data_IF_989914121014
#
_entry.id   IF_989914121014
#
_cell.length_a   1.000
_cell.length_b   1.000
_cell.length_c   1.000
_cell.angle_alpha   90.00
_cell.angle_beta   90.00
_cell.angle_gamma   90.00
#
_symmetry.space_group_name_H-M   'P 1'
#
loop_
_entity.id
_entity.type
_entity.pdbx_description
1 polymer ?
#
# COMPACT_ATOMS: atom_id res chain seq x y z
N UNK A 1 -1.21 20.71 -9.51
CA UNK A 1 0.04 21.14 -8.92
C UNK A 1 -0.31 19.86 -7.54
N UNK A 2 -0.09 18.69 -7.62
CA UNK A 2 -0.67 18.09 -6.30
C UNK A 2 0.00 18.60 -5.04
N UNK A 3 -0.89 18.87 -3.96
CA UNK A 3 -0.68 19.86 -2.90
C UNK A 3 0.36 19.58 -2.15
N UNK A 4 1.61 20.24 -1.64
CA UNK A 4 2.66 20.09 -1.11
C UNK A 4 1.95 19.87 0.66
N UNK A 5 1.40 18.38 1.09
CA UNK A 5 1.09 18.60 2.22
C UNK A 5 0.41 17.17 2.76
N UNK A 6 0.12 16.67 2.08
CA UNK A 6 -0.89 15.57 2.30
C UNK A 6 -0.44 14.44 3.00
N UNK A 7 -0.67 14.51 3.79
CA UNK A 7 -0.92 12.44 4.84
C UNK A 7 -1.71 11.74 3.65
N UNK A 8 -0.75 10.33 3.51
CA UNK A 8 -1.03 9.24 2.34
C UNK A 8 -2.84 9.15 2.76
N UNK A 9 -3.43 9.37 1.56
CA UNK A 9 -5.07 9.60 1.21
C UNK A 9 -5.91 8.44 1.89
N UNK A 10 -6.93 8.89 2.83
CA UNK A 10 -7.65 7.79 3.12
C UNK A 10 -7.76 6.30 2.74
N UNK A 11 -8.58 7.06 1.31
CA UNK A 11 -9.01 5.67 -0.19
C UNK A 11 -7.87 5.09 -0.47
N UNK A 12 -6.37 5.59 -0.24
CA UNK A 12 -5.26 4.28 -0.27
C UNK A 12 -4.76 3.41 1.13
N UNK A 13 -5.06 4.52 1.85
CA UNK A 13 -4.85 3.56 3.72
C UNK A 13 -5.66 2.30 3.78
N UNK A 14 -7.20 2.88 3.32
CA UNK A 14 -7.88 1.34 3.42
C UNK A 14 -7.95 0.85 2.15
N UNK A 15 -7.50 1.02 0.92
CA UNK A 15 -7.27 -0.30 0.07
C UNK A 15 -6.13 -1.24 0.46
N UNK A 16 -5.06 -0.56 1.06
CA UNK A 16 -3.63 -0.92 1.72
C UNK A 16 -4.69 -1.94 2.37
N UNK A 17 -5.30 -1.74 3.78
CA UNK A 17 -5.73 -2.77 4.66
C UNK A 17 -7.08 -3.93 4.38
N UNK A 18 -7.70 -3.10 3.28
CA UNK A 18 -8.04 -3.85 2.49
C UNK A 18 -7.71 -5.68 1.78
N UNK A 19 -6.67 -5.55 0.87
CA UNK A 19 -5.67 -5.67 0.46
C UNK A 19 -4.77 -6.52 1.36
N UNK A 20 -4.46 -5.93 2.47
CA UNK A 20 -3.49 -6.98 3.26
C UNK A 20 -4.45 -7.96 4.01
N UNK A 21 -5.62 -7.47 4.65
CA UNK A 21 -6.12 -8.70 5.61
C UNK A 21 -6.97 -8.94 4.49
N UNK A 22 -7.87 -9.46 3.31
CA UNK A 22 -7.71 -10.88 1.96
C UNK A 22 -6.70 -11.49 1.98
N UNK A 23 -5.35 -10.67 2.19
CA UNK A 23 -4.32 -12.01 1.50
C UNK A 23 -3.50 -12.62 2.26
N UNK A 24 -3.88 -11.85 3.63
CA UNK A 24 -3.62 -12.77 5.28
C UNK A 24 -4.43 -13.35 4.93
N UNK A 25 -5.34 -13.92 5.09
CA UNK A 25 -6.71 -14.87 4.96
C UNK A 25 -6.68 -15.53 3.60
N UNK A 26 -6.25 -15.46 3.01
CA UNK A 26 -6.44 -16.66 1.86
C UNK A 26 -4.95 -17.49 2.04
N UNK A 27 -3.56 -16.44 2.21
CA UNK A 27 -2.64 -17.31 1.88
C UNK A 27 -1.78 -17.43 3.85
N UNK A 28 -2.34 -16.65 4.61
CA UNK A 28 -1.47 -16.70 6.05
C UNK A 28 -0.81 -15.11 6.09
N UNK A 29 -0.11 -15.00 7.49
CA UNK A 29 0.41 -13.91 7.74
C UNK A 29 1.61 -13.75 7.14
N UNK A 30 2.51 -14.41 6.61
CA UNK A 30 3.78 -14.43 5.56
C UNK A 30 3.73 -14.55 4.37
N UNK A 31 2.43 -13.84 3.80
CA UNK A 31 2.30 -13.48 2.63
C UNK A 31 3.17 -12.16 1.62
N UNK A 32 4.24 -12.44 1.44
CA UNK A 32 4.86 -11.22 0.64
C UNK A 32 4.01 -10.50 -0.35
N UNK A 33 3.98 -9.23 -0.66
CA UNK A 33 3.08 -8.26 -1.35
C UNK A 33 4.11 -7.33 -1.80
N UNK A 34 3.68 -6.60 -2.64
CA UNK A 34 4.47 -5.33 -3.33
C UNK A 34 3.08 -4.67 -3.98
N UNK A 35 3.69 -3.39 -3.67
CA UNK A 35 2.58 -2.07 -3.98
C UNK A 35 1.61 -2.43 -5.34
N UNK A 36 2.04 -2.82 -6.39
CA UNK A 36 1.64 -3.55 -6.97
C UNK A 36 0.69 -4.30 -7.03
N UNK A 37 -0.04 -4.90 -5.57
CA UNK A 37 -0.81 -5.93 -5.30
C UNK A 37 -2.52 -5.24 -4.93
N UNK A 38 -2.27 -4.14 -4.39
CA UNK A 38 -3.23 -2.99 -3.81
C UNK A 38 -4.02 -2.44 -5.54
N UNK A 39 -3.80 -2.98 -6.69
CA UNK A 39 -3.98 -2.41 -8.02
C UNK A 39 -4.79 -4.10 -8.78
N UNK A 40 -5.57 -3.81 -9.34
CA UNK A 40 -6.28 -4.86 -10.27
C UNK A 40 -5.03 -4.70 -11.68
N UNK A 41 -4.90 -3.23 -12.44
CA UNK A 41 -4.33 -2.78 -13.32
C UNK A 41 -3.64 -1.64 -12.62
N UNK A 42 -2.51 -1.47 -13.66
CA UNK A 42 -1.69 -0.13 -13.44
C UNK A 42 -2.32 0.74 -14.24
N UNK A 43 -3.29 1.14 -14.73
CA UNK A 43 -4.06 2.02 -15.68
C UNK A 43 -5.24 2.10 -15.13
N UNK A 44 -6.01 1.34 -13.47
CA UNK A 44 -7.20 1.60 -13.43
C UNK A 44 -7.23 3.22 -12.59
N UNK A 45 -5.91 3.42 -11.83
CA UNK A 45 -6.33 4.78 -11.02
C UNK A 45 -4.50 4.71 -11.05
N UNK A 46 -4.14 5.21 -11.99
CA UNK A 46 -2.46 6.11 -11.94
C UNK A 46 -1.82 6.85 -11.37
N UNK A 47 -2.92 7.69 -10.56
CA UNK A 47 -2.65 8.80 -9.46
C UNK A 47 -2.32 8.07 -8.48
N UNK A 48 -3.56 6.97 -8.06
CA UNK A 48 -3.31 6.72 -6.63
C UNK A 48 -2.27 5.46 -6.59
N UNK A 49 -2.16 4.88 -7.76
CA UNK A 49 -0.68 4.04 -7.89
C UNK A 49 0.74 4.74 -7.65
N UNK A 50 0.89 5.91 -8.53
CA UNK A 50 2.06 6.45 -8.28
C UNK A 50 1.89 7.19 -6.68
N UNK A 51 1.19 7.65 -6.13
CA UNK A 51 1.09 7.51 -4.54
C UNK A 51 1.67 6.27 -3.87
N UNK A 52 0.91 5.00 -3.88
CA UNK A 52 1.60 4.34 -3.28
C UNK A 52 2.88 3.45 -3.55
N UNK A 53 3.34 4.35 -4.80
CA UNK A 53 4.97 3.85 -5.42
C UNK A 53 5.74 4.84 -4.83
N UNK A 54 5.35 5.89 -4.22
CA UNK A 54 6.34 7.14 -3.71
C UNK A 54 6.33 6.95 -1.70
N UNK A 55 5.22 6.43 -1.42
CA UNK A 55 5.28 5.65 0.02
C UNK A 55 6.28 4.75 0.23
N UNK A 56 5.57 3.47 -0.61
CA UNK A 56 6.86 2.45 -0.43
C UNK A 56 7.97 2.51 -1.14
N UNK A 57 8.46 3.08 -2.04
CA UNK A 57 9.76 3.22 -2.23
C UNK A 57 10.25 4.52 -2.33
N UNK A 58 9.99 5.78 -2.01
CA UNK A 58 10.80 6.67 -1.62
C UNK A 58 10.72 6.66 -0.67
N UNK A 59 9.39 6.88 0.68
CA UNK A 59 9.17 7.44 1.22
C UNK A 59 9.53 6.31 2.54
N UNK A 60 9.25 4.98 2.80
CA UNK A 60 9.82 3.89 3.58
C UNK A 60 10.84 2.67 3.07
N UNK A 61 11.13 3.39 2.12
CA UNK A 61 12.48 2.46 1.14
C UNK A 61 11.81 0.92 1.04
N UNK A 62 10.78 0.38 1.11
CA UNK A 62 10.77 -0.74 1.37
C UNK A 62 11.04 -1.94 0.18
N UNK A 63 11.56 -3.08 0.35
CA UNK A 63 11.72 -4.03 -0.81
C UNK A 63 11.00 -4.66 -1.49
N UNK A 64 10.91 -4.98 -2.47
CA UNK A 64 10.01 -5.22 -3.80
C UNK A 64 9.61 -5.79 -3.37
N UNK A 65 9.27 -6.50 -2.03
CA UNK A 65 8.11 -7.64 -1.49
C UNK A 65 8.43 -7.11 -0.31
N UNK A 66 7.11 -7.30 0.64
CA UNK A 66 7.34 -6.90 2.19
C UNK A 66 5.94 -7.79 2.53
N UNK A 67 6.20 -8.41 4.01
CA UNK A 67 4.59 -9.01 4.17
C UNK A 67 3.86 -8.40 4.57
N UNK A 68 2.43 -8.93 4.42
CA UNK A 68 1.35 -8.23 4.34
C UNK A 68 0.93 -7.63 5.92
N UNK A 69 1.57 -8.30 6.88
CA UNK A 69 1.13 -8.17 8.57
C UNK A 69 2.07 -6.68 8.82
N UNK A 70 3.45 -6.36 8.41
CA UNK A 70 4.09 -5.37 8.25
C UNK A 70 3.62 -4.50 7.01
N UNK A 71 3.41 -4.15 6.40
CA UNK A 71 2.90 -3.34 5.80
C UNK A 71 1.07 -2.91 6.10
N UNK A 72 0.87 -3.43 6.84
CA UNK A 72 -1.09 -3.06 7.21
C UNK A 72 -0.30 -2.34 8.54
N UNK A 73 0.59 -2.73 9.11
CA UNK A 73 0.94 -1.83 10.39
C UNK A 73 1.34 -0.71 10.63
N UNK A 74 1.95 -1.07 9.45
CA UNK A 74 2.61 0.65 8.83
C UNK A 74 1.34 1.62 8.44
N UNK A 75 0.70 1.26 7.91
CA UNK A 75 -0.36 1.75 7.13
C UNK A 75 -1.40 2.07 8.63
N UNK A 76 -1.93 1.51 9.61
CA UNK A 76 -2.35 2.04 10.68
C UNK A 76 -2.01 2.47 12.04
N UNK A 77 -0.54 2.61 11.41
CA UNK A 77 0.04 3.65 12.55
C UNK A 77 -0.18 5.08 12.13
N UNK A 78 0.10 5.55 10.82
CA UNK A 78 -0.47 6.48 10.09
C UNK A 78 -1.74 6.91 10.51
N UNK A 79 -1.70 7.97 11.34
CA UNK A 79 -2.53 9.11 11.77
C UNK A 79 -2.81 9.95 10.61
#
# INVERSE_FOLDING_TARGET
MPDEGSAMRASLKEKIIDVCDRKIKDKGPDVGLSFYAFFANKNDNPPLLMEAAQWWIMTHQLDHFEKAVKIKKMVEAMA
#
